data_IF_563196791893
#
_entry.id   IF_563196791893
#
_cell.length_a   1.000
_cell.length_b   1.000
_cell.length_c   1.000
_cell.angle_alpha   90.00
_cell.angle_beta   90.00
_cell.angle_gamma   90.00
#
_symmetry.space_group_name_H-M   'P 1'
#
loop_
_entity.id
_entity.type
_entity.pdbx_description
1 polymer ?
#
# COMPACT_ATOMS: atom_id res chain seq x y z
N UNK A 1 -17.61 -18.16 -10.67
CA UNK A 1 -17.77 -16.62 -11.28
C UNK A 1 -16.78 -16.54 -12.62
N UNK A 2 -17.13 -16.55 -13.92
CA UNK A 2 -15.98 -16.36 -14.50
C UNK A 2 -16.25 -15.11 -15.26
N UNK A 3 -15.13 -14.38 -16.00
CA UNK A 3 -15.37 -13.25 -16.56
C UNK A 3 -14.21 -13.31 -17.53
N UNK A 4 -14.84 -12.47 -19.12
CA UNK A 4 -14.30 -12.84 -20.39
C UNK A 4 -13.74 -11.09 -20.59
N UNK A 5 -12.63 -10.62 -20.58
CA UNK A 5 -11.98 -9.13 -21.05
C UNK A 5 -12.90 -8.96 -22.56
N UNK A 6 -13.11 -8.22 -22.63
CA UNK A 6 -13.62 -7.53 -24.28
C UNK A 6 -12.38 -7.34 -24.76
N UNK A 7 -12.26 -8.00 -25.88
CA UNK A 7 -10.99 -8.19 -26.74
C UNK A 7 -10.64 -9.84 -26.76
N UNK A 8 -10.81 -10.47 -25.78
CA UNK A 8 -9.71 -11.80 -25.10
C UNK A 8 -10.52 -12.98 -25.58
N UNK A 9 -10.01 -13.84 -25.90
CA UNK A 9 -10.93 -15.02 -26.26
C UNK A 9 -10.70 -15.87 -25.19
N UNK A 10 -9.88 -15.90 -23.74
CA UNK A 10 -10.28 -16.54 -22.95
C UNK A 10 -10.58 -16.03 -21.88
N UNK A 11 -11.67 -17.17 -21.15
CA UNK A 11 -12.22 -17.10 -19.94
C UNK A 11 -11.57 -17.42 -19.24
N UNK A 12 -11.96 -16.67 -17.63
CA UNK A 12 -10.60 -17.00 -16.87
C UNK A 12 -11.73 -16.92 -15.46
N UNK A 13 -11.44 -17.54 -14.37
CA UNK A 13 -12.10 -17.67 -13.58
C UNK A 13 -11.47 -16.47 -12.23
N UNK A 14 -12.49 -15.77 -11.57
CA UNK A 14 -11.81 -14.47 -10.78
C UNK A 14 -12.11 -15.44 -9.13
N UNK A 15 -12.63 -16.08 -8.99
CA UNK A 15 -12.71 -17.00 -7.41
C UNK A 15 -11.10 -17.16 -7.44
N UNK A 16 -11.12 -16.99 -5.78
CA UNK A 16 -9.96 -17.61 -5.02
C UNK A 16 -10.28 -19.30 -5.06
N UNK A 17 -11.22 -20.06 -5.32
CA UNK A 17 -11.68 -21.62 -5.06
C UNK A 17 -11.88 -22.10 -6.16
N UNK A 18 -11.40 -21.44 -7.71
CA UNK A 18 -11.45 -22.30 -8.86
C UNK A 18 -10.69 -23.25 -8.67
N UNK A 19 -11.57 -24.65 -8.70
CA UNK A 19 -10.78 -26.17 -8.98
C UNK A 19 -9.77 -25.85 -10.32
N UNK A 20 -10.07 -25.40 -11.10
CA UNK A 20 -8.97 -25.66 -12.65
C UNK A 20 -7.76 -24.80 -11.98
N UNK A 21 -7.37 -23.78 -11.24
CA UNK A 21 -6.75 -22.98 -11.07
C UNK A 21 -5.83 -23.45 -9.68
N UNK A 22 -6.87 -24.76 -8.72
CA UNK A 22 -5.84 -24.46 -7.69
C UNK A 22 -4.43 -24.76 -7.11
N UNK A 23 -4.07 -25.61 -8.08
CA UNK A 23 -2.49 -26.10 -7.76
C UNK A 23 -1.64 -24.85 -8.10
N UNK A 24 -1.80 -23.70 -9.17
CA UNK A 24 -1.34 -23.16 -9.45
C UNK A 24 -1.18 -22.06 -8.55
N UNK A 25 -2.59 -21.30 -8.04
CA UNK A 25 -2.63 -20.52 -7.11
C UNK A 25 -2.08 -21.09 -5.67
N UNK A 26 -2.10 -22.23 -5.29
CA UNK A 26 -1.61 -22.87 -4.16
C UNK A 26 0.18 -22.89 -4.36
N UNK A 27 0.98 -23.21 -5.25
CA UNK A 27 2.21 -22.48 -5.97
C UNK A 27 2.76 -21.31 -5.78
N UNK A 28 1.97 -20.69 -6.45
CA UNK A 28 1.71 -19.10 -6.54
C UNK A 28 1.74 -18.36 -5.13
N UNK A 29 0.86 -18.64 -4.17
CA UNK A 29 0.53 -18.25 -2.53
C UNK A 29 1.82 -18.53 -2.06
N UNK A 30 2.47 -19.93 -2.18
CA UNK A 30 3.33 -20.16 -1.13
C UNK A 30 5.03 -19.68 -1.98
N UNK A 31 5.34 -19.47 -2.83
CA UNK A 31 6.36 -18.72 -4.09
C UNK A 31 7.41 -17.72 -3.08
N UNK A 32 8.57 -18.06 -3.49
CA UNK A 32 9.56 -16.95 -2.66
C UNK A 32 9.42 -15.46 -2.95
N UNK A 33 8.42 -15.15 -3.38
CA UNK A 33 7.72 -13.50 -3.59
C UNK A 33 6.98 -13.06 -3.19
N UNK A 34 5.81 -14.44 -2.92
CA UNK A 34 4.50 -14.20 -2.18
C UNK A 34 4.58 -14.37 -0.65
N UNK A 35 4.17 -15.81 -0.05
CA UNK A 35 4.23 -15.98 1.16
C UNK A 35 5.78 -16.58 1.87
N UNK A 36 6.00 -17.13 0.81
CA UNK A 36 7.62 -17.99 0.78
C UNK A 36 7.85 -18.80 2.05
N UNK A 37 7.45 -19.88 1.48
CA UNK A 37 6.99 -21.39 2.14
C UNK A 37 7.75 -22.55 1.95
N UNK A 38 9.17 -21.96 2.12
CA UNK A 38 10.20 -23.25 1.77
C UNK A 38 9.43 -24.53 2.43
N UNK A 39 10.10 -25.30 0.93
CA UNK A 39 9.36 -26.71 0.86
C UNK A 39 8.29 -27.02 0.09
N UNK A 40 7.25 -25.83 0.42
CA UNK A 40 6.54 -26.19 -0.79
C UNK A 40 5.87 -25.82 -2.03
N UNK A 41 7.32 -26.80 -2.62
CA UNK A 41 7.46 -26.38 -4.01
C UNK A 41 6.13 -27.20 -4.90
N UNK A 42 6.54 -27.46 -6.23
CA UNK A 42 5.65 -27.66 -6.97
C UNK A 42 4.93 -29.52 -6.58
N UNK A 43 6.06 -30.14 -6.66
CA UNK A 43 5.94 -31.55 -6.33
C UNK A 43 5.04 -31.64 -5.04
N UNK A 44 5.66 -31.43 -4.29
CA UNK A 44 4.91 -31.00 -2.81
C UNK A 44 3.38 -30.55 -2.85
N UNK A 45 3.18 -29.81 -3.54
CA UNK A 45 1.99 -29.40 -3.00
C UNK A 45 0.64 -30.22 -4.24
N UNK A 46 1.19 -30.97 -5.49
CA UNK A 46 0.81 -32.10 -6.08
C UNK A 46 0.35 -33.00 -5.13
N UNK A 47 1.16 -33.04 -4.10
CA UNK A 47 1.20 -34.65 -3.49
C UNK A 47 0.04 -34.51 -2.66
N UNK A 48 0.41 -33.15 -1.71
CA UNK A 48 -0.90 -32.53 -0.83
C UNK A 48 -1.81 -32.59 -1.04
N UNK A 49 -2.48 -31.96 -2.38
CA UNK A 49 -3.42 -31.87 -3.09
C UNK A 49 -4.24 -33.24 -3.40
N UNK A 50 -3.21 -34.59 -3.98
CA UNK A 50 -3.48 -35.36 -4.44
C UNK A 50 -3.98 -36.26 -3.30
N UNK A 51 -3.58 -36.11 -1.76
CA UNK A 51 -3.90 -36.73 -0.31
C UNK A 51 -5.15 -35.98 0.00
N UNK A 52 -5.46 -34.98 -0.27
CA UNK A 52 -6.80 -34.42 -0.18
C UNK A 52 -6.04 -33.42 1.46
N UNK A 53 -5.00 -33.04 0.97
CA UNK A 53 -4.55 -32.35 2.82
C UNK A 53 -4.77 -31.30 2.58
N UNK A 54 -4.72 -30.61 1.15
CA UNK A 54 -4.94 -29.13 0.79
C UNK A 54 -6.14 -29.40 -0.35
N UNK A 55 -7.03 -27.95 -0.31
CA UNK A 55 -8.07 -27.97 -1.20
C UNK A 55 -7.53 -26.28 -1.64
N UNK A 56 -7.37 -25.79 -0.80
CA UNK A 56 -6.84 -24.66 -0.94
C UNK A 56 -6.00 -23.77 -0.28
N UNK A 57 -5.41 -22.48 -0.81
CA UNK A 57 -3.61 -22.15 -0.10
C UNK A 57 -4.32 -22.19 1.50
N UNK A 58 -5.52 -21.30 2.17
CA UNK A 58 -6.24 -21.81 3.17
C UNK A 58 -5.65 -22.72 4.26
N UNK A 59 -5.45 -23.32 3.65
CA UNK A 59 -5.74 -25.37 3.88
C UNK A 59 -4.15 -25.49 4.16
N UNK A 60 -3.34 -24.65 3.99
CA UNK A 60 -1.71 -25.27 4.14
C UNK A 60 -1.57 -24.31 5.62
N UNK A 61 -2.10 -23.82 6.37
CA UNK A 61 -2.36 -23.64 7.41
C UNK A 61 -2.87 -24.13 8.50
N UNK A 62 -3.59 -25.54 7.97
CA UNK A 62 -3.95 -26.37 8.70
C UNK A 62 -3.35 -27.34 9.13
N UNK A 63 -2.40 -27.62 8.42
CA UNK A 63 -1.57 -28.99 8.25
C UNK A 63 -0.70 -28.85 9.39
N UNK A 64 -0.61 -30.40 10.13
CA UNK A 64 0.05 -30.97 11.10
C UNK A 64 1.06 -31.56 10.34
N UNK A 65 2.12 -32.01 11.40
CA UNK A 65 3.16 -32.74 11.62
C UNK A 65 3.19 -33.79 10.86
N UNK A 66 1.97 -34.28 11.70
CA UNK A 66 1.56 -36.22 11.53
C UNK A 66 1.07 -35.96 10.29
N UNK A 67 0.73 -35.17 9.23
CA UNK A 67 -0.23 -35.71 8.71
C UNK A 67 0.53 -35.41 6.75
N UNK A 68 1.71 -34.84 7.42
CA UNK A 68 3.19 -35.17 6.54
C UNK A 68 3.85 -36.14 6.58
N UNK A 69 4.52 -36.44 7.99
CA UNK A 69 5.36 -37.45 8.22
C UNK A 69 4.66 -38.67 7.28
N UNK A 70 3.50 -39.01 7.04
CA UNK A 70 2.84 -40.26 6.71
C UNK A 70 3.22 -40.15 4.79
N UNK A 71 3.50 -38.77 4.48
CA UNK A 71 4.08 -38.71 2.94
C UNK A 71 5.20 -39.31 2.38
N UNK A 72 4.89 -39.81 1.06
CA UNK A 72 6.35 -40.09 0.68
C UNK A 72 7.14 -39.17 0.21
N UNK A 73 8.33 -39.35 0.58
CA UNK A 73 9.75 -38.22 0.75
C UNK A 73 9.59 -37.34 1.87
N UNK A 74 8.81 -37.56 2.62
CA UNK A 74 9.06 -36.74 4.11
C UNK A 74 9.52 -37.52 4.67
N UNK A 75 10.49 -37.15 5.33
CA UNK A 75 10.82 -37.75 6.85
C UNK A 75 10.52 -36.58 7.91
N UNK A 76 11.12 -37.36 9.22
CA UNK A 76 11.15 -35.93 10.67
C UNK A 76 11.83 -34.71 10.26
N UNK A 77 12.45 -34.76 9.72
CA UNK A 77 13.25 -33.34 9.62
C UNK A 77 12.86 -32.30 8.55
N UNK A 78 12.62 -33.14 7.46
CA UNK A 78 11.86 -31.73 6.43
C UNK A 78 10.40 -31.96 6.34
N UNK A 79 9.42 -32.68 7.23
CA UNK A 79 8.12 -32.47 7.54
C UNK A 79 8.68 -31.14 8.56
N UNK A 80 8.92 -31.49 9.63
CA UNK A 80 9.73 -30.11 10.69
C UNK A 80 9.86 -28.97 10.08
N UNK A 81 10.52 -29.06 8.74
CA UNK A 81 10.88 -27.87 8.42
C UNK A 81 9.91 -27.22 7.46
N UNK A 82 9.36 -28.27 6.64
CA UNK A 82 7.60 -27.34 6.00
C UNK A 82 6.99 -26.75 7.05
N UNK A 83 6.68 -27.79 8.50
CA UNK A 83 5.80 -27.05 9.22
C UNK A 83 6.35 -25.60 9.58
N UNK A 84 7.52 -25.37 10.30
CA UNK A 84 8.43 -24.26 10.40
C UNK A 84 8.54 -23.02 9.69
N UNK A 85 8.34 -23.32 7.85
CA UNK A 85 8.35 -22.40 7.15
C UNK A 85 6.87 -21.83 7.00
N UNK A 86 6.00 -23.08 7.06
CA UNK A 86 4.67 -22.58 7.35
C UNK A 86 4.09 -21.37 8.14
N UNK A 87 4.47 -21.72 9.79
CA UNK A 87 4.68 -21.00 10.90
C UNK A 87 5.03 -19.75 10.46
N UNK A 88 6.44 -19.82 10.26
CA UNK A 88 7.02 -18.13 9.59
C UNK A 88 6.55 -17.49 8.68
N UNK A 89 5.98 -18.19 8.02
CA UNK A 89 5.28 -17.68 6.32
C UNK A 89 3.57 -16.93 7.26
N UNK A 90 3.27 -17.11 8.47
CA UNK A 90 1.80 -16.06 8.74
C UNK A 90 2.77 -15.16 9.57
N UNK A 91 3.85 -14.61 9.49
CA UNK A 91 3.87 -13.15 9.57
C UNK A 91 4.60 -12.56 8.50
N UNK A 92 3.93 -11.70 7.61
CA UNK A 92 3.89 -10.95 6.09
C UNK A 92 3.79 -9.92 6.20
N UNK A 93 3.96 -8.88 5.09
CA UNK A 93 4.05 -7.92 4.78
C UNK A 93 2.68 -7.78 3.89
N UNK A 94 1.72 -6.42 4.57
CA UNK A 94 0.78 -6.36 3.26
C UNK A 94 1.13 -6.24 1.84
N UNK A 95 2.03 -6.02 1.23
CA UNK A 95 2.64 -5.89 0.14
C UNK A 95 2.85 -7.25 -0.46
N UNK A 96 3.32 -8.59 -0.06
CA UNK A 96 3.54 -9.97 -0.25
C UNK A 96 2.24 -10.56 0.02
N UNK A 97 1.43 -10.46 0.94
CA UNK A 97 -0.01 -10.61 0.99
C UNK A 97 -0.80 -10.47 -0.20
N UNK A 98 -1.06 -9.14 -0.72
CA UNK A 98 -1.12 -8.88 -2.39
C UNK A 98 -1.08 -9.44 -2.96
N UNK A 99 0.45 -9.81 -3.28
CA UNK A 99 1.11 -10.69 -4.33
C UNK A 99 0.71 -11.83 -4.48
N UNK A 100 0.77 -12.55 -3.08
CA UNK A 100 0.18 -13.60 -2.98
C UNK A 100 -1.60 -14.20 -2.95
N UNK A 101 -1.87 -13.13 -3.13
CA UNK A 101 -3.84 -13.83 -3.22
C UNK A 101 -3.63 -13.74 -4.93
N UNK A 102 -2.83 -13.67 -5.77
CA UNK A 102 -2.90 -14.21 -7.34
C UNK A 102 -3.86 -13.37 -8.12
N UNK A 103 -4.81 -11.86 -7.42
CA UNK A 103 -5.22 -11.31 -8.64
C UNK A 103 -4.95 -10.99 -9.46
N UNK A 104 -5.86 -10.70 -10.44
CA UNK A 104 -5.55 -10.63 -11.86
C UNK A 104 -5.27 -9.31 -12.28
N UNK A 105 -4.13 -9.34 -12.91
CA UNK A 105 -3.56 -7.48 -13.33
C UNK A 105 -2.76 -7.12 -12.09
N UNK A 106 -2.68 -7.93 -10.74
CA UNK A 106 -1.96 -7.08 -9.41
C UNK A 106 -0.75 -7.99 -9.84
N UNK A 107 0.27 -7.80 -10.41
CA UNK A 107 1.53 -7.89 -10.33
C UNK A 107 2.21 -7.01 -8.80
N UNK A 108 3.91 -8.30 -8.89
CA UNK A 108 4.39 -7.24 -7.31
C UNK A 108 4.40 -5.89 -7.48
N UNK A 109 4.70 -5.04 -8.63
CA UNK A 109 4.51 -3.67 -8.81
C UNK A 109 3.42 -2.87 -8.40
N UNK A 110 1.97 -3.60 -8.55
CA UNK A 110 0.81 -2.96 -8.38
C UNK A 110 0.75 -3.11 -6.99
N UNK A 111 1.21 -4.66 -6.28
CA UNK A 111 0.84 -4.76 -4.94
C UNK A 111 1.72 -3.96 -3.64
N UNK A 112 2.47 -3.21 -4.52
CA UNK A 112 3.73 -2.43 -3.94
C UNK A 112 2.93 -0.87 -3.97
N UNK A 113 2.35 -0.80 -4.73
CA UNK A 113 1.56 1.03 -5.12
C UNK A 113 0.33 0.40 -3.78
N UNK A 114 -0.45 -0.70 -4.23
CA UNK A 114 -1.77 -0.46 -2.87
C UNK A 114 -0.87 -0.65 -1.47
N UNK A 115 0.32 -1.37 -1.34
CA UNK A 115 0.57 -1.69 0.30
C UNK A 115 0.85 -0.01 0.79
N UNK A 116 1.36 0.95 -0.36
CA UNK A 116 1.63 2.09 0.45
C UNK A 116 0.31 3.18 0.38
N UNK A 117 -0.92 2.96 0.01
CA UNK A 117 -1.92 3.71 -0.10
C UNK A 117 -3.02 3.11 0.99
N UNK A 118 -2.47 2.10 1.33
CA UNK A 118 -3.68 1.39 2.56
C UNK A 118 -3.06 0.63 3.58
N UNK A 119 -3.14 1.60 4.33
CA UNK A 119 -2.46 0.70 5.81
C UNK A 119 -3.02 -0.63 6.11
N UNK A 120 -4.29 -0.89 6.04
CA UNK A 120 -4.90 -2.23 6.66
C UNK A 120 -5.18 -2.90 4.98
N UNK A 121 -5.26 -4.49 5.47
CA UNK A 121 -6.04 -5.05 4.34
C UNK A 121 -7.80 -4.82 4.44
N UNK A 122 -8.27 -4.70 5.46
CA UNK A 122 -9.53 -4.42 5.46
C UNK A 122 -10.31 -3.10 4.78
N UNK A 123 -8.90 -2.03 4.80
CA UNK A 123 -9.29 -0.87 3.38
C UNK A 123 -9.84 -1.35 2.30
N UNK A 124 -9.41 -2.55 1.69
CA UNK A 124 -9.69 -2.74 0.44
C UNK A 124 -11.72 -3.54 0.47
N UNK A 125 -11.53 -3.81 1.73
CA UNK A 125 -12.77 -4.63 1.36
C UNK A 125 -13.73 -3.56 0.77
N UNK A 126 -14.89 -4.04 0.21
CA UNK A 126 -16.25 -3.01 -0.51
C UNK A 126 -15.25 -1.91 -1.37
N UNK A 127 -14.04 -2.18 -1.77
CA UNK A 127 -13.44 -0.63 -2.07
C UNK A 127 -14.58 -0.28 -3.80
N UNK A 128 -14.38 0.68 -3.89
CA UNK A 128 -14.67 1.17 -5.49
C UNK A 128 -14.15 1.90 -6.05
N UNK A 129 -14.23 1.21 -7.33
CA UNK A 129 -12.62 1.62 -8.42
C UNK A 129 -11.74 2.68 -8.41
N UNK A 130 -12.77 3.66 -8.21
CA UNK A 130 -12.71 5.23 -8.39
C UNK A 130 -11.57 5.75 -7.19
N UNK A 131 -11.91 5.11 -6.17
CA UNK A 131 -10.86 5.37 -4.90
C UNK A 131 -8.93 4.62 -5.41
N UNK A 132 -9.09 3.42 -6.36
CA UNK A 132 -8.20 2.69 -6.88
C UNK A 132 -7.36 3.56 -7.94
N UNK A 133 -8.44 4.23 -9.00
CA UNK A 133 -7.81 4.72 -10.04
C UNK A 133 -7.45 5.71 -9.76
N UNK A 134 -7.68 7.02 -8.60
CA UNK A 134 -7.08 7.67 -8.08
C UNK A 134 -5.36 7.68 -7.62
N UNK A 135 -4.75 6.11 -7.38
CA UNK A 135 -3.06 5.99 -6.96
C UNK A 135 -2.71 5.97 -8.47
N UNK A 136 -1.96 7.09 -8.62
CA UNK A 136 -0.80 7.29 -9.63
C UNK A 136 -0.43 5.68 -10.04
N UNK A 137 -0.26 5.88 -11.20
CA UNK A 137 0.31 4.64 -11.95
C UNK A 137 -1.03 3.71 -11.76
N UNK A 138 -2.08 3.79 -11.28
CA UNK A 138 -2.60 2.32 -11.00
C UNK A 138 -4.11 2.97 -12.49
N UNK A 139 -3.69 2.03 -13.60
CA UNK A 139 -5.08 1.91 -14.33
C UNK A 139 -6.31 0.83 -14.27
N UNK A 140 -7.19 1.07 -14.99
CA UNK A 140 -8.69 0.66 -14.63
C UNK A 140 -8.73 -0.58 -14.77
N UNK A 141 -7.83 -1.69 -15.21
CA UNK A 141 -7.85 -2.88 -15.75
C UNK A 141 -7.53 -3.28 -13.74
N UNK A 142 -6.59 -2.72 -13.24
CA UNK A 142 -5.67 -3.21 -11.93
C UNK A 142 -7.17 -2.89 -11.06
N UNK A 143 -7.16 -1.15 -11.08
CA UNK A 143 -8.70 -0.91 -10.19
C UNK A 143 -10.06 -1.97 -10.05
N UNK A 144 -10.40 -2.55 -11.40
CA UNK A 144 -11.62 -3.21 -11.45
C UNK A 144 -11.01 -4.68 -11.00
N UNK A 145 -9.96 -5.00 -11.30
CA UNK A 145 -9.85 -6.69 -10.54
C UNK A 145 -9.76 -6.37 -8.92
N UNK A 146 -9.19 -5.44 -8.66
CA UNK A 146 -8.79 -5.22 -6.87
C UNK A 146 -10.30 -5.33 -6.73
N UNK A 147 -11.13 -4.17 -6.58
CA UNK A 147 -12.42 -4.14 -6.63
C UNK A 147 -13.52 -5.14 -6.87
N UNK A 148 -13.50 -5.86 -7.86
CA UNK A 148 -14.05 -7.28 -7.99
C UNK A 148 -13.91 -8.30 -6.82
N UNK A 149 -12.35 -8.66 -6.92
CA UNK A 149 -12.01 -9.23 -5.73
C UNK A 149 -11.77 -9.28 -4.12
N UNK A 150 -12.41 -8.02 -3.83
CA UNK A 150 -12.38 -7.20 -2.20
C UNK A 150 -13.72 -6.89 -2.34
N UNK A 151 -14.80 -7.40 -3.25
CA UNK A 151 -16.61 -7.23 -3.32
C UNK A 151 -17.34 -8.49 -3.45
N UNK A 152 -16.07 -9.68 -3.59
CA UNK A 152 -16.33 -11.27 -3.33
C UNK A 152 -16.39 -11.64 -1.98
N UNK A 153 -17.98 -11.99 -1.76
CA UNK A 153 -17.46 -12.60 -0.34
C UNK A 153 -17.04 -13.58 0.33
N UNK A 154 -17.27 -14.70 -0.66
CA UNK A 154 -16.41 -16.19 -0.47
C UNK A 154 -14.90 -15.64 -0.43
N UNK A 155 -14.56 -14.49 -1.01
CA UNK A 155 -12.66 -14.04 -1.17
C UNK A 155 -12.71 -13.44 0.33
N UNK A 156 -13.67 -12.44 0.40
CA UNK A 156 -13.60 -12.22 2.14
C UNK A 156 -13.47 -13.01 3.00
N UNK A 157 -14.29 -13.91 3.09
CA UNK A 157 -14.51 -15.01 3.58
C UNK A 157 -12.88 -15.51 4.16
N UNK A 158 -12.68 -16.22 2.65
CA UNK A 158 -11.11 -16.47 2.65
C UNK A 158 -10.39 -16.19 3.64
N UNK A 159 -9.87 -14.69 3.51
CA UNK A 159 -9.31 -13.73 4.25
C UNK A 159 -9.06 -13.48 5.46
N UNK A 160 -10.62 -13.79 6.02
CA UNK A 160 -10.93 -13.57 7.43
C UNK A 160 -10.61 -15.50 8.12
N UNK A 161 -10.80 -16.20 7.27
CA UNK A 161 -10.09 -17.72 7.67
C UNK A 161 -8.56 -17.69 7.96
N UNK A 162 -7.92 -17.01 6.92
CA UNK A 162 -6.71 -16.88 7.27
C UNK A 162 -6.39 -16.20 8.44
N UNK A 163 -6.82 -14.70 8.56
CA UNK A 163 -6.77 -14.91 9.92
C UNK A 163 -6.87 -15.35 10.85
N UNK A 164 -8.17 -16.16 11.18
CA UNK A 164 -8.42 -17.10 12.12
C UNK A 164 -7.36 -18.04 12.52
N UNK A 165 -6.36 -18.72 11.40
CA UNK A 165 -5.59 -19.35 11.64
C UNK A 165 -4.11 -18.44 11.79
N UNK A 166 -4.26 -17.33 12.38
CA UNK A 166 -3.12 -17.06 12.87
C UNK A 166 -2.28 -16.10 11.54
N UNK A 167 -2.80 -15.86 10.44
CA UNK A 167 -1.95 -14.92 9.33
C UNK A 167 -2.34 -13.51 9.85
N UNK A 168 -0.78 -12.96 10.08
CA UNK A 168 -0.79 -11.74 10.39
C UNK A 168 -0.06 -11.09 9.77
N UNK A 169 -0.84 -9.43 9.15
CA UNK A 169 -0.45 -8.96 8.18
C UNK A 169 0.19 -7.18 8.89
N UNK A 170 1.07 -7.24 8.37
CA UNK A 170 1.86 -6.11 8.46
C UNK A 170 2.38 -5.28 7.85
N UNK A 171 2.04 -3.72 7.70
CA UNK A 171 1.88 -2.85 6.52
C UNK A 171 3.25 -1.77 7.21
N UNK A 172 4.85 -2.00 7.10
CA UNK A 172 5.79 -1.45 7.14
C UNK A 172 5.75 0.00 6.07
N UNK A 173 5.24 -0.74 4.83
CA UNK A 173 5.20 0.58 3.51
C UNK A 173 4.33 1.45 3.37
N UNK A 174 3.33 1.51 4.30
CA UNK A 174 2.43 2.07 4.41
C UNK A 174 3.08 3.94 4.03
N UNK A 175 2.79 4.45 3.46
CA UNK A 175 3.37 5.72 3.32
C UNK A 175 2.17 6.99 3.88
N UNK A 176 0.70 6.40 4.11
CA UNK A 176 -0.58 7.05 4.35
C UNK A 176 -1.04 7.78 2.72
N UNK A 177 -2.00 8.22 2.82
CA UNK A 177 -1.97 9.58 2.85
C UNK A 177 -1.17 10.03 3.71
N UNK A 178 0.49 10.47 3.55
CA UNK A 178 0.65 11.92 3.38
C UNK A 178 0.03 12.62 2.71
N UNK A 179 -0.87 13.13 3.83
CA UNK A 179 -1.10 15.11 3.51
C UNK A 179 -0.17 15.17 3.71
N UNK A 180 1.09 15.40 2.31
CA UNK A 180 2.04 16.32 2.21
C UNK A 180 1.83 17.32 3.56
N UNK A 181 2.34 16.87 4.78
CA UNK A 181 2.13 18.46 5.36
C UNK A 181 2.25 19.61 4.98
N UNK A 182 1.21 19.99 4.63
CA UNK A 182 0.99 21.32 4.02
C UNK A 182 0.33 22.23 5.01
N UNK A 183 1.54 22.47 6.18
CA UNK A 183 1.05 23.24 7.23
C UNK A 183 1.08 24.77 6.44
N UNK A 184 1.67 24.96 5.83
CA UNK A 184 1.06 26.15 5.31
C UNK A 184 -0.13 26.68 3.76
N UNK A 185 -0.97 25.67 3.91
CA UNK A 185 -1.96 25.48 2.99
C UNK A 185 -2.91 26.21 3.51
N UNK A 186 -3.51 27.00 2.40
CA UNK A 186 -4.38 28.44 2.53
C UNK A 186 -3.70 29.76 2.66
N UNK A 187 -2.59 29.66 3.29
CA UNK A 187 -1.65 30.87 3.67
C UNK A 187 -0.81 31.30 2.58
N UNK A 188 -0.74 32.61 2.73
CA UNK A 188 -0.50 33.49 1.52
C UNK A 188 0.83 34.23 2.45
N UNK A 189 2.19 34.07 1.84
CA UNK A 189 3.14 34.48 2.43
C UNK A 189 4.20 35.74 1.34
N UNK A 190 4.75 36.84 1.81
CA UNK A 190 5.51 37.45 1.16
C UNK A 190 6.99 37.79 1.69
N UNK A 191 8.17 37.63 1.15
CA UNK A 191 9.47 38.72 1.67
C UNK A 191 9.53 39.11 1.25
N UNK A 192 10.28 40.03 2.39
CA UNK A 192 11.24 41.72 2.21
C UNK A 192 12.29 41.09 3.31
N UNK A 193 13.61 41.84 2.34
CA UNK A 193 14.70 41.80 2.96
C UNK A 193 15.70 40.64 2.44
N UNK A 194 17.01 40.99 2.99
CA UNK A 194 18.21 39.49 3.14
C UNK A 194 17.62 38.68 4.13
N UNK A 195 17.50 37.41 3.53
CA UNK A 195 17.25 36.41 4.45
C UNK A 195 18.43 35.45 3.96
N UNK A 196 18.28 34.52 4.80
CA UNK A 196 20.07 33.55 5.30
C UNK A 196 19.44 32.49 4.20
N UNK A 197 18.27 32.38 3.83
CA UNK A 197 18.54 31.53 2.19
C UNK A 197 18.01 32.60 0.80
N UNK A 198 18.68 32.08 -0.54
CA UNK A 198 18.13 32.63 -1.56
C UNK A 198 16.52 32.57 -1.51
N UNK A 199 16.10 33.92 -1.92
CA UNK A 199 14.52 34.24 -1.97
C UNK A 199 13.63 32.74 -3.09
N UNK A 200 14.36 32.41 -4.21
CA UNK A 200 13.82 31.18 -4.77
C UNK A 200 13.69 30.28 -4.12
N UNK A 201 14.09 29.96 -3.37
CA UNK A 201 14.36 28.39 -2.43
C UNK A 201 13.20 28.67 -1.38
N UNK A 202 12.78 29.95 -0.55
CA UNK A 202 12.14 29.46 0.51
C UNK A 202 10.91 30.15 -0.12
N UNK A 203 10.30 30.36 -1.37
CA UNK A 203 9.65 30.82 -2.32
C UNK A 203 9.16 29.00 -2.69
N UNK A 204 9.92 28.49 -3.01
CA UNK A 204 9.20 27.16 -3.50
C UNK A 204 9.49 26.39 -2.32
N UNK A 205 10.03 26.57 -1.37
CA UNK A 205 9.97 25.66 -0.06
C UNK A 205 8.13 26.13 0.54
N UNK A 206 7.61 27.38 0.11
CA UNK A 206 6.10 27.53 0.97
C UNK A 206 5.25 26.80 -0.15
N UNK A 207 5.35 27.08 -1.36
CA UNK A 207 5.04 26.33 -2.48
C UNK A 207 4.32 24.95 -2.36
N UNK A 208 6.04 24.34 -1.77
CA UNK A 208 6.08 23.04 -1.74
C UNK A 208 5.27 22.06 -0.39
N UNK A 209 4.90 23.17 0.46
CA UNK A 209 4.08 23.04 1.56
C UNK A 209 2.51 23.20 1.47
N UNK A 210 2.34 23.46 0.45
CA UNK A 210 0.76 24.17 0.04
C UNK A 210 0.37 25.66 0.42
N UNK A 211 1.36 26.66 0.53
CA UNK A 211 1.01 28.06 0.62
C UNK A 211 1.53 28.31 -0.60
N UNK A 212 1.29 30.17 -0.56
CA UNK A 212 1.15 30.56 -1.59
C UNK A 212 2.35 31.77 -1.66
N UNK A 213 3.51 31.91 -2.25
CA UNK A 213 4.19 32.90 -2.14
C UNK A 213 3.80 34.22 -3.33
N UNK A 214 3.34 35.25 -2.44
CA UNK A 214 3.06 36.12 -3.39
C UNK A 214 4.37 37.65 -3.57
N UNK A 215 4.18 38.18 -4.79
CA UNK A 215 5.66 39.22 -4.80
C UNK A 215 4.86 40.59 -4.21
N UNK A 216 3.55 40.81 -3.68
CA UNK A 216 3.30 41.71 -2.92
C UNK A 216 2.79 41.89 -2.19
N UNK A 217 2.45 42.98 -0.49
CA UNK A 217 1.54 42.77 0.29
C UNK A 217 0.08 43.45 -0.06
N UNK A 218 -0.74 42.97 0.57
CA UNK A 218 -1.72 42.96 0.02
C UNK A 218 -3.03 43.05 1.21
N UNK A 219 -4.57 43.00 1.23
CA UNK A 219 -5.17 42.47 2.77
C UNK A 219 -5.41 40.62 2.45
N UNK A 220 -5.01 40.23 1.30
CA UNK A 220 -4.80 38.88 1.30
C UNK A 220 -3.29 37.48 2.16
N UNK A 221 -2.95 38.72 2.25
CA UNK A 221 -1.55 38.09 2.64
C UNK A 221 -1.57 38.26 4.78
N UNK A 222 -1.49 36.52 4.72
CA UNK A 222 -1.61 36.41 6.10
C UNK A 222 0.35 36.88 6.76
N UNK A 223 1.16 36.60 6.30
CA UNK A 223 2.55 36.76 6.97
C UNK A 223 3.66 37.43 5.85
N UNK A 224 4.31 38.48 6.22
CA UNK A 224 5.07 38.92 5.84
C UNK A 224 6.51 38.03 6.76
N UNK A 225 7.30 37.51 5.62
CA UNK A 225 8.79 37.28 6.15
C UNK A 225 9.67 38.52 6.28
N UNK A 226 10.10 38.43 7.29
CA UNK A 226 11.46 39.99 7.51
C UNK A 226 12.57 39.72 7.39
N UNK A 227 13.43 40.02 6.37
CA UNK A 227 14.74 39.56 6.60
C UNK A 227 15.80 41.08 7.24
N UNK A 228 16.96 41.06 6.80
CA UNK A 228 18.02 42.17 7.03
C UNK A 228 17.59 43.22 5.66
N UNK A 229 17.48 44.95 6.39
CA UNK A 229 17.26 45.46 5.43
C UNK A 229 15.85 45.74 4.83
N UNK A 230 14.51 45.52 5.03
CA UNK A 230 13.12 45.34 4.82
C UNK A 230 13.40 46.32 4.31
N UNK A 231 12.30 46.75 2.74
CA UNK A 231 12.14 47.86 2.10
C UNK A 231 10.73 48.10 2.18
N UNK A 232 9.78 48.69 1.64
CA UNK A 232 8.75 49.11 1.49
C UNK A 232 7.64 48.22 1.53
N UNK A 233 8.03 47.27 1.65
CA UNK A 233 6.85 46.02 1.91
C UNK A 233 5.97 45.95 3.36
N UNK A 234 7.29 46.40 4.26
CA UNK A 234 7.35 46.48 5.55
C UNK A 234 6.14 47.20 6.33
N UNK A 235 6.13 48.50 5.38
CA UNK A 235 5.64 49.68 5.71
C UNK A 235 3.99 49.66 5.64
N UNK A 236 3.90 48.94 4.13
CA UNK A 236 2.69 48.10 3.71
C UNK A 236 2.05 47.17 4.30
N UNK A 237 2.69 46.03 5.13
CA UNK A 237 2.11 45.32 5.96
C UNK A 237 1.82 45.79 6.78
N UNK A 238 2.48 46.54 8.01
CA UNK A 238 1.93 47.57 8.92
C UNK A 238 0.49 48.44 8.79
N UNK A 239 0.51 48.70 7.59
CA UNK A 239 -0.38 49.42 7.29
C UNK A 239 -2.00 48.81 7.17
N UNK A 240 -1.42 47.75 6.79
CA UNK A 240 -2.56 46.24 6.24
C UNK A 240 -3.04 45.63 7.30
N UNK A 241 -2.05 45.69 8.40
CA UNK A 241 -1.83 44.74 9.71
C UNK A 241 -1.62 43.45 9.69
N UNK A 242 -0.88 43.26 8.43
CA UNK A 242 -0.20 42.06 8.54
C UNK A 242 0.54 41.53 9.23
N UNK A 243 0.42 40.16 9.73
CA UNK A 243 1.42 39.75 10.40
C UNK A 243 2.92 39.53 9.87
N UNK A 244 3.48 39.82 10.73
CA UNK A 244 5.31 39.91 10.63
C UNK A 244 5.93 39.08 11.42
N UNK A 245 6.64 38.07 10.57
CA UNK A 245 7.60 36.85 11.13
C UNK A 245 8.91 37.15 10.70
N UNK A 246 10.15 36.96 11.51
CA UNK A 246 11.60 36.57 11.18
C UNK A 246 11.43 35.41 10.00
N UNK A 247 12.80 34.71 9.58
CA UNK A 247 12.81 33.30 9.00
C UNK A 247 12.58 32.53 9.85
N UNK A 248 13.31 32.58 11.11
CA UNK A 248 13.60 31.50 12.08
C UNK A 248 12.10 31.24 13.11
N UNK A 249 11.36 31.98 12.95
CA UNK A 249 9.52 32.00 13.13
C UNK A 249 8.74 31.45 12.25
N UNK A 250 9.03 31.77 10.98
CA UNK A 250 8.56 30.81 9.32
C UNK A 250 9.19 29.40 9.96
N UNK A 251 10.36 28.78 10.22
CA UNK A 251 10.71 27.66 9.82
C UNK A 251 10.21 26.83 11.22
N UNK A 252 9.19 27.60 12.52
CA UNK A 252 8.76 26.82 13.34
C UNK A 252 7.52 26.79 13.01
N UNK A 253 6.94 27.66 12.52
CA UNK A 253 5.44 27.16 11.85
C UNK A 253 5.62 25.93 10.90
N UNK A 254 6.93 25.54 10.29
CA UNK A 254 6.68 24.21 9.18
C UNK A 254 7.35 22.68 9.99
N UNK A 255 7.62 23.27 11.19
CA UNK A 255 8.51 22.22 11.99
C UNK A 255 9.45 21.67 11.76
#
# INVERSE_FOLDING_TARGET
KTIREAGEVAVRCIGLNCEAQVLERIRHFASRGAMDIEGLGEKNVELLYSKRLISHFADIYKLKKEDILNLPRFAEKSAQNLISAIEKSKNTTLFRFLYALGIMHVGEYAAKLLSKNFEKLQDLYNIKPEKIISIKQIGEKIAGSVSVFFNDHENIKTLQTLKSLGVNITNPDFEGTKKEKRPLEGLTFVITGTIAKPRKEVEDLIESLGGHAASAVSKSTDYLIVGENPGSKLQKAETLSVKTISYNEFLKIIG
#
